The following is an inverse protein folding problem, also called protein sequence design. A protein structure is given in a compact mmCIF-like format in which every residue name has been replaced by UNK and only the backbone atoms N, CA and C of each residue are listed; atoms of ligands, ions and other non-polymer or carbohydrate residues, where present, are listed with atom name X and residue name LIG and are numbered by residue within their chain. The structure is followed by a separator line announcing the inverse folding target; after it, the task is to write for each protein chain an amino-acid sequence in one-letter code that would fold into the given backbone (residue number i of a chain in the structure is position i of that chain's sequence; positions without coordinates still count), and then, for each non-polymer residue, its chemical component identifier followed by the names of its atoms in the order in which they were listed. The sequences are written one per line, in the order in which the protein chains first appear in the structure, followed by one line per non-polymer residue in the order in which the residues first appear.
data_IF_711030509817
#
_entry.id   IF_711030509817
#
_cell.length_a   1.000
_cell.length_b   1.000
_cell.length_c   1.000
_cell.angle_alpha   90.00
_cell.angle_beta   90.00
_cell.angle_gamma   90.00
#
_symmetry.space_group_name_H-M   'P 1'
#
loop_
_entity.id
_entity.type
_entity.pdbx_description
1 polymer ?
2 non-polymer ?
3 non-polymer ?
4 non-polymer ?
5 non-polymer ?
6 water ?
#
# COMPACT_ATOMS: atom_id res chain seq x y z
N UNK A 10 8.87 4.33 16.62
CA UNK A 10 8.18 5.32 15.79
C UNK A 10 8.22 5.00 14.31
N UNK A 11 7.05 5.04 13.64
CA UNK A 11 7.01 5.07 12.18
C UNK A 11 7.70 6.38 11.73
N UNK A 12 8.63 6.38 10.74
CA UNK A 12 9.37 7.61 10.44
C UNK A 12 8.49 8.63 9.73
N UNK A 13 8.79 9.91 10.02
CA UNK A 13 8.13 11.02 9.36
C UNK A 13 8.55 11.03 7.86
N UNK A 14 7.76 11.71 7.03
CA UNK A 14 8.11 11.89 5.62
C UNK A 14 9.38 12.67 5.47
N UNK A 15 10.18 12.38 4.41
CA UNK A 15 11.45 13.10 4.14
C UNK A 15 11.27 14.28 3.17
N UNK A 16 10.08 14.42 2.58
CA UNK A 16 9.81 15.45 1.60
C UNK A 16 9.39 16.79 2.17
N UNK A 17 9.23 17.81 1.31
CA UNK A 17 8.93 19.17 1.81
C UNK A 17 7.58 19.39 2.52
N UNK A 18 6.54 18.65 2.11
CA UNK A 18 5.18 18.91 2.57
C UNK A 18 4.82 18.24 3.89
N UNK A 19 3.95 18.90 4.69
CA UNK A 19 3.26 18.29 5.82
C UNK A 19 2.31 17.24 5.28
N UNK A 20 2.01 16.22 6.09
CA UNK A 20 1.15 15.09 5.68
C UNK A 20 -0.17 15.02 6.52
N UNK A 21 -1.27 14.83 5.82
CA UNK A 21 -2.53 14.61 6.48
C UNK A 21 -2.96 13.18 6.33
N UNK A 22 -4.02 12.81 7.03
CA UNK A 22 -4.61 11.49 6.92
C UNK A 22 -6.11 11.51 7.19
N UNK A 23 -6.87 10.82 6.37
CA UNK A 23 -8.28 10.61 6.63
C UNK A 23 -8.67 9.22 6.14
N UNK A 24 -9.88 8.73 6.50
CA UNK A 24 -10.46 7.51 5.93
C UNK A 24 -11.66 7.82 5.03
N UNK A 25 -11.80 7.07 3.92
CA UNK A 25 -12.93 7.21 3.01
C UNK A 25 -13.58 5.86 2.79
N UNK A 26 -14.91 5.78 3.06
CA UNK A 26 -15.73 4.63 2.70
C UNK A 26 -16.89 5.08 1.84
N UNK A 27 -16.93 4.59 0.58
CA UNK A 27 -18.00 4.88 -0.37
C UNK A 27 -18.10 3.80 -1.47
N UNK A 28 -19.25 3.08 -1.57
CA UNK A 28 -20.36 3.20 -0.62
C UNK A 28 -20.08 2.46 0.70
N UNK A 29 -21.08 2.27 1.54
CA UNK A 29 -20.99 1.67 2.87
C UNK A 29 -20.95 0.12 2.87
N UNK A 30 -21.13 -0.52 1.66
CA UNK A 30 -21.34 -1.97 1.52
C UNK A 30 -20.02 -2.73 1.40
N UNK A 31 -20.07 -4.06 1.52
CA UNK A 31 -18.89 -4.90 1.30
C UNK A 31 -18.32 -4.78 -0.13
N UNK A 32 -19.10 -4.20 -1.06
CA UNK A 32 -18.71 -4.03 -2.45
C UNK A 32 -18.28 -2.59 -2.77
N UNK A 33 -18.56 -1.64 -1.88
CA UNK A 33 -18.02 -0.28 -1.98
C UNK A 33 -16.52 -0.18 -1.82
N UNK A 34 -15.97 1.06 -1.95
CA UNK A 34 -14.54 1.32 -1.69
C UNK A 34 -14.28 1.69 -0.21
N UNK A 35 -13.28 1.04 0.41
CA UNK A 35 -12.71 1.45 1.69
C UNK A 35 -11.22 1.82 1.47
N UNK A 36 -10.86 3.06 1.79
CA UNK A 36 -9.47 3.47 1.68
C UNK A 36 -9.03 4.39 2.82
N UNK A 37 -7.72 4.40 3.14
CA UNK A 37 -7.04 5.41 3.92
C UNK A 37 -6.28 6.37 3.01
N UNK A 38 -6.48 7.65 3.22
CA UNK A 38 -5.93 8.67 2.36
C UNK A 38 -4.85 9.43 3.10
N UNK A 39 -3.66 9.54 2.47
CA UNK A 39 -2.51 10.37 2.87
C UNK A 39 -2.33 11.39 1.79
N UNK A 40 -2.06 12.62 2.17
CA UNK A 40 -2.13 13.78 1.25
C UNK A 40 -1.27 14.92 1.79
N UNK A 41 -0.75 15.83 0.93
CA UNK A 41 -0.09 17.04 1.45
C UNK A 41 -1.10 17.91 2.17
N UNK A 42 -0.74 18.36 3.36
CA UNK A 42 -1.63 19.13 4.25
C UNK A 42 -1.18 20.58 4.45
N UNK A 43 -2.17 21.47 4.64
CA UNK A 43 -2.03 22.91 4.86
C UNK A 43 -1.32 23.20 6.21
N UNK A 44 -1.74 22.48 7.29
CA UNK A 44 -1.29 22.69 8.67
C UNK A 44 -0.63 21.43 9.26
N UNK A 45 0.15 21.59 10.34
CA UNK A 45 0.92 20.51 10.95
C UNK A 45 0.68 20.42 12.47
N UNK A 46 -0.54 20.77 12.93
CA UNK A 46 -0.86 20.87 14.35
C UNK A 46 -2.09 20.07 14.78
N UNK A 47 -2.46 19.06 13.99
CA UNK A 47 -3.56 18.17 14.32
C UNK A 47 -2.98 17.01 15.11
N UNK A 48 -3.86 16.23 15.74
CA UNK A 48 -3.44 15.00 16.41
C UNK A 48 -2.89 13.99 15.37
N UNK A 49 -1.83 13.24 15.77
CA UNK A 49 -1.29 12.15 14.94
C UNK A 49 -2.36 11.09 14.74
N UNK A 50 -2.22 10.29 13.67
CA UNK A 50 -3.21 9.28 13.29
C UNK A 50 -2.99 7.97 14.04
N UNK A 51 -4.06 7.41 14.62
CA UNK A 51 -4.07 6.08 15.28
C UNK A 51 -3.76 5.01 14.25
N UNK A 52 -2.67 4.24 14.48
CA UNK A 52 -2.09 3.29 13.52
C UNK A 52 -3.02 2.11 13.25
N UNK A 53 -3.49 1.44 14.31
CA UNK A 53 -4.49 0.37 14.28
C UNK A 53 -5.72 0.88 15.07
N UNK A 54 -6.78 1.30 14.34
CA UNK A 54 -7.81 2.15 14.97
C UNK A 54 -8.97 1.42 15.66
N UNK A 55 -9.15 0.11 15.43
CA UNK A 55 -10.22 -0.70 16.04
C UNK A 55 -9.65 -2.00 16.58
N UNK A 56 -10.29 -2.54 17.66
CA UNK A 56 -9.86 -3.76 18.37
C UNK A 56 -10.07 -5.00 17.53
N UNK A 57 -10.91 -4.93 16.50
CA UNK A 57 -11.22 -6.10 15.72
C UNK A 57 -10.08 -6.38 14.74
N UNK A 58 -9.31 -5.33 14.37
CA UNK A 58 -8.05 -5.53 13.65
C UNK A 58 -7.08 -6.43 14.44
N UNK A 59 -6.92 -6.17 15.75
CA UNK A 59 -6.05 -6.99 16.63
C UNK A 59 -6.50 -8.42 16.72
N UNK A 60 -7.82 -8.66 16.76
CA UNK A 60 -8.44 -9.98 16.76
C UNK A 60 -8.17 -10.72 15.47
N UNK A 61 -8.41 -10.05 14.33
CA UNK A 61 -8.04 -10.54 13.00
C UNK A 61 -6.56 -10.77 12.84
N UNK A 62 -5.73 -9.98 13.50
CA UNK A 62 -4.29 -10.20 13.50
C UNK A 62 -3.88 -11.43 14.31
N UNK A 63 -4.52 -11.68 15.46
CA UNK A 63 -4.24 -12.87 16.27
C UNK A 63 -4.58 -14.17 15.52
N UNK A 64 -5.83 -14.28 14.98
CA UNK A 64 -6.28 -15.32 14.06
C UNK A 64 -5.28 -15.54 12.91
N UNK A 65 -4.79 -14.46 12.26
CA UNK A 65 -3.79 -14.58 11.17
C UNK A 65 -2.45 -15.12 11.70
N UNK A 66 -2.03 -14.68 12.90
CA UNK A 66 -0.78 -15.20 13.47
C UNK A 66 -0.97 -16.58 14.12
N UNK A 67 -2.22 -17.07 14.16
CA UNK A 67 -2.56 -18.39 14.65
C UNK A 67 -2.50 -18.49 16.15
N UNK A 68 -3.14 -17.53 16.83
CA UNK A 68 -3.16 -17.47 18.28
C UNK A 68 -4.59 -17.35 18.81
N UNK A 69 -4.76 -17.28 20.14
CA UNK A 69 -6.03 -17.10 20.83
C UNK A 69 -6.65 -15.72 20.53
N UNK A 70 -7.99 -15.58 20.73
CA UNK A 70 -8.71 -14.28 20.80
C UNK A 70 -8.06 -13.42 21.91
N UNK A 71 -7.54 -14.10 22.96
CA UNK A 71 -6.83 -13.55 24.11
C UNK A 71 -5.52 -12.85 23.73
N UNK A 72 -4.70 -13.43 22.82
CA UNK A 72 -3.45 -12.81 22.35
C UNK A 72 -3.74 -11.49 21.60
N UNK A 73 -4.83 -11.45 20.83
CA UNK A 73 -5.31 -10.23 20.18
C UNK A 73 -5.47 -9.06 21.14
N UNK A 74 -6.06 -9.32 22.33
CA UNK A 74 -6.18 -8.30 23.37
C UNK A 74 -4.80 -7.92 24.01
N UNK A 75 -3.79 -8.79 23.87
CA UNK A 75 -2.47 -8.46 24.40
C UNK A 75 -1.77 -7.52 23.40
N UNK A 76 -1.90 -7.80 22.07
CA UNK A 76 -1.45 -6.90 21.00
C UNK A 76 -2.13 -5.56 21.06
N UNK A 77 -3.45 -5.55 21.37
CA UNK A 77 -4.19 -4.30 21.56
C UNK A 77 -3.60 -3.52 22.75
N UNK A 78 -3.31 -4.18 23.88
CA UNK A 78 -2.64 -3.52 25.00
C UNK A 78 -1.26 -2.92 24.64
N UNK A 79 -0.38 -3.67 23.96
CA UNK A 79 0.95 -3.21 23.56
C UNK A 79 0.97 -2.17 22.44
N UNK A 80 -0.03 -2.19 21.52
CA UNK A 80 0.02 -1.42 20.28
C UNK A 80 -1.21 -0.58 19.97
N UNK A 81 -2.25 -0.69 20.79
CA UNK A 81 -3.55 -0.07 20.55
C UNK A 81 -3.60 1.44 20.68
N UNK A 82 -2.54 2.06 21.23
CA UNK A 82 -2.47 3.51 21.38
C UNK A 82 -1.44 4.16 20.43
N UNK A 83 -0.66 3.31 19.73
CA UNK A 83 0.34 3.71 18.75
C UNK A 83 -0.28 4.57 17.61
N UNK A 84 0.39 5.69 17.31
CA UNK A 84 0.00 6.59 16.23
C UNK A 84 1.05 6.52 15.12
N UNK A 85 0.77 7.17 14.00
CA UNK A 85 1.65 7.35 12.86
C UNK A 85 1.76 8.89 12.60
N UNK A 86 2.96 9.42 12.22
CA UNK A 86 3.12 10.90 12.10
C UNK A 86 2.46 11.56 10.85
N UNK A 87 1.11 11.49 10.81
CA UNK A 87 0.21 12.08 9.84
C UNK A 87 -0.91 12.89 10.55
N UNK A 88 -1.12 14.14 10.14
CA UNK A 88 -2.14 15.03 10.70
C UNK A 88 -3.54 14.54 10.44
N UNK A 89 -4.16 13.94 11.49
CA UNK A 89 -5.51 13.39 11.34
C UNK A 89 -6.48 14.51 10.93
N UNK A 90 -7.09 14.38 9.72
CA UNK A 90 -8.16 15.26 9.17
C UNK A 90 -7.72 16.69 8.90
N UNK A 91 -6.41 16.88 8.65
CA UNK A 91 -5.91 18.21 8.31
C UNK A 91 -6.54 18.68 6.99
N UNK A 92 -6.81 20.00 6.81
CA UNK A 92 -7.13 20.48 5.47
C UNK A 92 -6.05 20.11 4.46
N UNK A 93 -6.47 19.67 3.26
CA UNK A 93 -5.58 19.38 2.12
C UNK A 93 -4.89 20.66 1.70
N UNK A 94 -3.57 20.59 1.43
CA UNK A 94 -2.78 21.74 0.99
C UNK A 94 -3.30 22.21 -0.38
N UNK A 95 -3.75 23.48 -0.48
CA UNK A 95 -4.37 23.93 -1.74
C UNK A 95 -3.34 24.37 -2.78
N UNK A 96 -3.80 24.61 -4.01
CA UNK A 96 -3.08 25.31 -5.08
C UNK A 96 -2.15 24.49 -5.95
N UNK A 97 -2.27 23.17 -5.88
CA UNK A 97 -1.47 22.26 -6.69
C UNK A 97 -2.29 21.04 -7.07
N UNK A 98 -2.05 20.52 -8.27
CA UNK A 98 -2.57 19.23 -8.71
C UNK A 98 -1.55 18.15 -8.37
N UNK A 99 -1.97 17.20 -7.52
CA UNK A 99 -1.15 16.11 -7.02
C UNK A 99 -1.29 14.84 -7.83
N UNK A 100 -0.17 14.17 -8.22
CA UNK A 100 -0.30 12.83 -8.84
C UNK A 100 -0.80 11.85 -7.79
N UNK A 101 -1.44 10.74 -8.21
CA UNK A 101 -2.13 9.80 -7.33
C UNK A 101 -1.47 8.42 -7.33
N UNK A 102 -1.21 7.86 -6.14
CA UNK A 102 -0.85 6.46 -5.94
C UNK A 102 -2.02 5.67 -5.31
N UNK A 103 -2.38 4.54 -5.91
CA UNK A 103 -3.26 3.59 -5.22
C UNK A 103 -2.34 2.55 -4.60
N UNK A 104 -2.51 2.26 -3.28
CA UNK A 104 -1.69 1.28 -2.57
C UNK A 104 -2.48 0.03 -2.19
N UNK A 105 -1.91 -1.14 -2.54
CA UNK A 105 -2.49 -2.44 -2.14
C UNK A 105 -1.66 -3.14 -1.07
N UNK A 106 -2.30 -3.54 0.06
CA UNK A 106 -1.64 -4.19 1.20
C UNK A 106 -1.39 -5.69 1.01
N UNK A 107 -0.49 -6.24 1.82
CA UNK A 107 -0.20 -7.67 1.86
C UNK A 107 -1.30 -8.51 2.50
N UNK A 108 -1.12 -9.82 2.42
CA UNK A 108 -1.96 -10.79 3.12
C UNK A 108 -1.79 -10.61 4.67
N UNK A 109 -2.91 -10.68 5.39
CA UNK A 109 -2.96 -10.43 6.82
C UNK A 109 -2.81 -8.97 7.23
N UNK A 110 -2.69 -8.05 6.27
CA UNK A 110 -2.56 -6.62 6.54
C UNK A 110 -3.92 -5.95 6.33
N UNK A 111 -3.97 -4.63 6.14
CA UNK A 111 -5.15 -3.78 5.94
C UNK A 111 -4.67 -2.39 5.69
N UNK A 112 -5.56 -1.40 5.51
CA UNK A 112 -5.20 -0.12 4.89
C UNK A 112 -4.18 0.73 5.64
N UNK A 113 -4.00 0.53 6.95
CA UNK A 113 -3.31 1.48 7.83
C UNK A 113 -1.79 1.12 7.98
N UNK A 114 -1.37 -0.04 7.43
CA UNK A 114 -0.18 -0.73 7.85
C UNK A 114 1.06 -0.44 6.95
N UNK A 115 0.92 0.53 6.06
CA UNK A 115 1.99 1.01 5.17
C UNK A 115 2.03 2.55 5.20
N UNK A 116 1.93 3.10 6.42
CA UNK A 116 1.98 4.54 6.62
C UNK A 116 3.36 5.11 6.45
N UNK A 117 4.41 4.35 6.69
CA UNK A 117 5.76 4.87 6.40
C UNK A 117 5.96 5.16 4.87
N UNK A 118 5.47 4.27 3.98
CA UNK A 118 5.38 4.53 2.53
C UNK A 118 4.35 5.64 2.19
N UNK A 119 3.11 5.52 2.70
CA UNK A 119 2.05 6.50 2.44
C UNK A 119 2.33 7.93 2.91
N UNK A 120 2.87 8.09 4.14
CA UNK A 120 3.36 9.35 4.69
C UNK A 120 4.57 9.89 3.88
N UNK A 121 5.49 9.03 3.45
CA UNK A 121 6.63 9.58 2.71
C UNK A 121 6.24 10.04 1.30
N UNK A 122 5.43 9.26 0.59
CA UNK A 122 4.96 9.64 -0.75
C UNK A 122 4.25 11.02 -0.69
N UNK A 123 3.38 11.21 0.33
CA UNK A 123 2.61 12.45 0.55
C UNK A 123 3.44 13.66 0.85
N UNK A 124 4.53 13.51 1.63
CA UNK A 124 5.46 14.61 1.92
C UNK A 124 6.17 15.15 0.68
N UNK A 125 6.24 14.35 -0.41
CA UNK A 125 6.84 14.72 -1.67
C UNK A 125 5.80 15.24 -2.68
N UNK A 126 4.52 15.21 -2.31
CA UNK A 126 3.44 15.81 -3.10
C UNK A 126 2.52 14.87 -3.82
N UNK A 127 2.27 13.70 -3.24
CA UNK A 127 1.32 12.73 -3.76
C UNK A 127 0.09 12.65 -2.90
N UNK A 128 -1.05 12.40 -3.53
CA UNK A 128 -2.19 11.83 -2.80
C UNK A 128 -2.05 10.28 -2.88
N UNK A 129 -2.21 9.60 -1.74
CA UNK A 129 -2.03 8.15 -1.60
C UNK A 129 -3.36 7.54 -1.11
N UNK A 130 -3.99 6.70 -1.93
CA UNK A 130 -5.20 5.94 -1.56
C UNK A 130 -4.80 4.51 -1.25
N UNK A 131 -4.55 4.24 0.06
CA UNK A 131 -4.23 2.90 0.55
C UNK A 131 -5.58 2.18 0.76
N UNK A 132 -5.87 1.20 -0.11
CA UNK A 132 -7.18 0.58 -0.11
C UNK A 132 -7.20 -0.59 0.88
N UNK A 133 -8.39 -0.87 1.43
CA UNK A 133 -8.61 -2.02 2.28
C UNK A 133 -9.44 -3.05 1.45
N UNK A 134 -8.88 -4.26 1.26
CA UNK A 134 -9.48 -5.28 0.42
C UNK A 134 -10.51 -6.09 1.16
N UNK A 135 -11.63 -6.40 0.46
CA UNK A 135 -12.76 -7.15 1.00
C UNK A 135 -12.79 -8.60 0.43
N UNK A 136 -11.59 -9.09 0.03
CA UNK A 136 -11.38 -10.38 -0.62
C UNK A 136 -11.06 -11.47 0.40
N UNK A 137 -11.05 -11.11 1.71
CA UNK A 137 -10.73 -11.94 2.89
C UNK A 137 -9.23 -12.27 2.92
N UNK A 138 -8.40 -11.41 2.30
CA UNK A 138 -6.94 -11.40 2.44
C UNK A 138 -6.49 -10.44 3.55
N UNK A 139 -7.31 -9.40 3.90
CA UNK A 139 -7.02 -8.55 5.07
C UNK A 139 -7.21 -9.36 6.37
N UNK A 140 -6.52 -8.98 7.45
CA UNK A 140 -6.73 -9.63 8.75
C UNK A 140 -8.19 -9.46 9.24
N UNK A 141 -8.66 -8.22 9.11
CA UNK A 141 -10.02 -7.79 9.40
C UNK A 141 -10.28 -6.63 8.44
N UNK A 142 -11.55 -6.44 8.07
CA UNK A 142 -12.10 -5.24 7.45
C UNK A 142 -13.55 -5.08 7.96
N UNK A 143 -14.20 -3.97 7.63
CA UNK A 143 -15.61 -3.80 7.96
C UNK A 143 -16.32 -2.98 6.90
N UNK A 144 -17.66 -3.10 6.92
CA UNK A 144 -18.63 -2.44 6.07
C UNK A 144 -19.93 -2.39 6.89
N UNK A 145 -21.00 -1.90 6.27
CA UNK A 145 -22.31 -1.80 6.89
C UNK A 145 -23.34 -2.58 6.03
N UNK A 146 -24.23 -3.33 6.69
CA UNK A 146 -25.20 -4.18 5.98
C UNK A 146 -26.10 -3.37 5.05
N UNK A 147 -26.47 -2.13 5.48
CA UNK A 147 -27.35 -1.24 4.75
C UNK A 147 -27.22 0.19 5.22
N UNK A 148 -28.10 1.10 4.71
CA UNK A 148 -28.04 2.52 5.04
C UNK A 148 -28.27 2.77 6.53
N UNK A 149 -29.19 2.01 7.15
CA UNK A 149 -29.49 2.13 8.57
C UNK A 149 -28.30 1.77 9.46
N UNK A 150 -27.64 0.62 9.21
CA UNK A 150 -26.42 0.22 9.93
C UNK A 150 -25.29 1.28 9.78
N UNK A 151 -25.13 1.82 8.55
CA UNK A 151 -24.18 2.87 8.18
C UNK A 151 -24.31 4.10 9.06
N UNK A 152 -25.55 4.56 9.26
CA UNK A 152 -25.90 5.74 10.06
C UNK A 152 -25.59 5.58 11.56
N UNK A 153 -25.97 4.45 12.17
CA UNK A 153 -25.78 4.26 13.60
C UNK A 153 -24.44 3.56 13.95
N UNK A 154 -23.50 3.55 13.00
CA UNK A 154 -22.17 2.95 13.17
C UNK A 154 -22.14 1.48 13.57
N UNK A 155 -23.13 0.69 13.09
CA UNK A 155 -23.18 -0.75 13.33
C UNK A 155 -22.32 -1.45 12.29
N UNK A 156 -21.11 -1.82 12.71
CA UNK A 156 -20.10 -2.33 11.81
C UNK A 156 -20.27 -3.82 11.63
N UNK A 157 -20.10 -4.28 10.38
CA UNK A 157 -20.03 -5.70 10.07
C UNK A 157 -18.59 -6.03 9.72
N UNK A 158 -18.03 -6.98 10.46
CA UNK A 158 -16.66 -7.39 10.36
C UNK A 158 -16.46 -8.58 9.44
N UNK A 159 -15.44 -8.44 8.59
CA UNK A 159 -15.01 -9.49 7.67
C UNK A 159 -13.60 -9.85 8.07
N UNK A 160 -13.41 -11.12 8.46
CA UNK A 160 -12.13 -11.66 8.90
C UNK A 160 -11.42 -12.45 7.82
N UNK A 161 -10.08 -12.46 7.87
CA UNK A 161 -9.19 -13.28 7.03
C UNK A 161 -9.70 -14.68 6.80
N UNK A 162 -9.68 -15.16 5.54
CA UNK A 162 -10.04 -16.53 5.13
C UNK A 162 -8.79 -17.42 5.09
N UNK A 163 -8.82 -18.53 5.82
CA UNK A 163 -7.75 -19.54 5.79
C UNK A 163 -8.09 -20.57 4.73
N UNK A 164 -7.15 -20.92 3.87
CA UNK A 164 -7.42 -21.83 2.75
C UNK A 164 -7.02 -23.28 3.06
N UNK A 165 -7.62 -24.25 2.36
CA UNK A 165 -7.05 -25.59 2.24
C UNK A 165 -6.05 -25.57 1.05
N UNK A 166 -5.01 -26.46 1.09
CA UNK A 166 -3.95 -26.65 0.06
C UNK A 166 -4.58 -26.72 -1.32
N UNK A 167 -5.75 -27.36 -1.39
CA UNK A 167 -6.57 -27.58 -2.57
C UNK A 167 -7.07 -26.28 -3.15
N UNK A 168 -7.56 -25.36 -2.26
CA UNK A 168 -8.20 -24.08 -2.58
C UNK A 168 -7.23 -23.01 -3.04
N UNK A 169 -5.94 -23.17 -2.71
CA UNK A 169 -4.87 -22.20 -2.95
C UNK A 169 -4.91 -21.53 -4.34
N UNK A 170 -4.75 -22.31 -5.42
CA UNK A 170 -4.52 -21.79 -6.79
C UNK A 170 -5.69 -20.91 -7.24
N UNK A 171 -6.87 -21.52 -7.33
CA UNK A 171 -8.18 -20.94 -7.62
C UNK A 171 -8.51 -19.67 -6.76
N UNK A 172 -8.47 -19.78 -5.41
CA UNK A 172 -8.99 -18.73 -4.51
C UNK A 172 -8.08 -17.55 -4.49
N UNK A 173 -6.73 -17.76 -4.47
CA UNK A 173 -5.80 -16.62 -4.55
C UNK A 173 -5.91 -15.82 -5.84
N UNK A 174 -6.25 -16.46 -6.95
CA UNK A 174 -6.48 -15.81 -8.24
C UNK A 174 -7.78 -15.02 -8.25
N UNK A 175 -8.90 -15.58 -7.69
CA UNK A 175 -10.17 -14.85 -7.46
C UNK A 175 -9.95 -13.54 -6.70
N UNK A 176 -9.14 -13.61 -5.65
CA UNK A 176 -8.74 -12.52 -4.75
C UNK A 176 -7.90 -11.46 -5.43
N UNK A 177 -6.84 -11.86 -6.20
CA UNK A 177 -5.99 -10.88 -6.91
C UNK A 177 -6.83 -10.12 -7.93
N UNK A 178 -7.86 -10.80 -8.41
CA UNK A 178 -8.76 -10.23 -9.39
C UNK A 178 -9.74 -9.26 -8.75
N UNK A 179 -10.27 -9.60 -7.55
CA UNK A 179 -11.11 -8.69 -6.76
C UNK A 179 -10.29 -7.47 -6.31
N UNK A 180 -9.08 -7.69 -5.80
CA UNK A 180 -8.10 -6.63 -5.46
C UNK A 180 -7.90 -5.58 -6.60
N UNK A 181 -7.53 -6.02 -7.80
CA UNK A 181 -7.48 -5.21 -9.03
C UNK A 181 -8.73 -4.33 -9.24
N UNK A 182 -9.94 -4.95 -9.17
CA UNK A 182 -11.22 -4.25 -9.31
C UNK A 182 -11.43 -3.26 -8.19
N UNK A 183 -10.95 -3.59 -6.98
CA UNK A 183 -11.03 -2.66 -5.88
C UNK A 183 -10.06 -1.48 -6.10
N UNK A 184 -8.91 -1.72 -6.75
CA UNK A 184 -7.97 -0.64 -7.13
C UNK A 184 -8.54 0.25 -8.22
N UNK A 185 -9.15 -0.32 -9.22
CA UNK A 185 -9.84 0.43 -10.27
C UNK A 185 -10.95 1.28 -9.70
N UNK A 186 -11.79 0.67 -8.84
CA UNK A 186 -12.95 1.34 -8.22
C UNK A 186 -12.49 2.47 -7.32
N UNK A 187 -11.39 2.27 -6.58
CA UNK A 187 -10.83 3.32 -5.74
C UNK A 187 -10.37 4.46 -6.61
N UNK A 188 -9.66 4.16 -7.74
CA UNK A 188 -9.29 5.20 -8.70
C UNK A 188 -10.50 5.96 -9.24
N UNK A 189 -11.50 5.26 -9.74
CA UNK A 189 -12.74 5.89 -10.21
C UNK A 189 -13.42 6.78 -9.16
N UNK A 190 -13.45 6.35 -7.89
CA UNK A 190 -13.99 7.13 -6.78
C UNK A 190 -13.25 8.46 -6.59
N UNK A 191 -11.90 8.41 -6.61
CA UNK A 191 -11.07 9.60 -6.43
C UNK A 191 -11.25 10.53 -7.57
N UNK A 192 -11.25 10.01 -8.81
CA UNK A 192 -11.47 10.84 -9.99
C UNK A 192 -12.80 11.55 -9.98
N UNK A 193 -13.87 10.87 -9.54
CA UNK A 193 -15.20 11.48 -9.41
C UNK A 193 -15.17 12.63 -8.43
N UNK A 194 -14.66 12.39 -7.20
CA UNK A 194 -14.42 13.43 -6.18
C UNK A 194 -13.68 14.63 -6.79
N UNK A 195 -12.63 14.36 -7.62
CA UNK A 195 -11.82 15.40 -8.27
C UNK A 195 -12.69 16.21 -9.24
N UNK A 196 -13.41 15.48 -10.13
CA UNK A 196 -14.37 15.99 -11.11
C UNK A 196 -15.65 16.54 -10.45
N UNK A 197 -15.57 16.78 -9.14
CA UNK A 197 -16.54 17.50 -8.31
C UNK A 197 -17.77 16.78 -7.80
N UNK A 198 -17.90 15.44 -8.04
CA UNK A 198 -19.06 14.64 -7.63
C UNK A 198 -19.19 14.58 -6.10
N UNK A 199 -20.35 14.98 -5.53
CA UNK A 199 -20.48 14.94 -4.06
C UNK A 199 -20.79 13.51 -3.61
N UNK A 200 -19.90 12.98 -2.80
CA UNK A 200 -19.88 11.62 -2.28
C UNK A 200 -20.13 11.77 -0.78
N UNK A 201 -21.16 11.11 -0.23
CA UNK A 201 -21.37 11.09 1.23
C UNK A 201 -20.56 9.94 1.86
N UNK A 202 -19.39 10.27 2.48
CA UNK A 202 -18.60 9.30 3.25
C UNK A 202 -19.50 8.52 4.21
N UNK A 203 -19.40 7.19 4.18
CA UNK A 203 -20.14 6.29 5.08
C UNK A 203 -19.59 6.41 6.52
N UNK A 204 -18.37 6.94 6.65
CA UNK A 204 -17.75 7.26 7.94
C UNK A 204 -17.93 8.74 8.26
N UNK A 205 -18.49 9.06 9.43
CA UNK A 205 -18.63 10.46 9.84
C UNK A 205 -17.31 10.96 10.39
N UNK A 206 -16.64 11.80 9.58
CA UNK A 206 -15.33 12.37 9.85
C UNK A 206 -15.28 13.84 9.44
N UNK A 207 -14.67 14.70 10.28
CA UNK A 207 -14.56 16.15 10.03
C UNK A 207 -13.46 16.50 8.97
N UNK A 208 -13.59 15.87 7.80
CA UNK A 208 -12.83 16.16 6.59
C UNK A 208 -13.83 16.26 5.45
N UNK A 209 -14.03 17.47 4.91
CA UNK A 209 -14.85 17.68 3.71
C UNK A 209 -14.16 17.12 2.45
N UNK A 210 -14.83 16.16 1.79
CA UNK A 210 -14.32 15.53 0.58
C UNK A 210 -14.27 16.52 -0.60
N UNK A 211 -15.02 17.65 -0.52
CA UNK A 211 -15.03 18.70 -1.54
C UNK A 211 -13.66 19.34 -1.78
N UNK A 212 -12.78 19.32 -0.74
CA UNK A 212 -11.39 19.81 -0.78
C UNK A 212 -10.61 19.20 -1.92
N UNK A 213 -10.93 17.95 -2.24
CA UNK A 213 -10.26 17.17 -3.25
C UNK A 213 -10.66 17.53 -4.68
N UNK A 214 -11.73 18.36 -4.83
CA UNK A 214 -12.18 18.91 -6.11
C UNK A 214 -11.00 19.66 -6.75
N UNK A 215 -10.66 19.27 -7.99
CA UNK A 215 -9.57 19.85 -8.81
C UNK A 215 -8.18 19.74 -8.15
N UNK A 216 -7.99 18.72 -7.28
CA UNK A 216 -6.73 18.50 -6.55
C UNK A 216 -5.82 17.43 -7.19
N UNK A 217 -6.35 16.63 -8.13
CA UNK A 217 -5.68 15.46 -8.69
C UNK A 217 -5.08 15.80 -10.06
N UNK A 218 -3.84 15.35 -10.30
CA UNK A 218 -3.22 15.42 -11.61
C UNK A 218 -3.62 14.14 -12.30
N UNK A 219 -4.77 14.22 -12.94
CA UNK A 219 -5.55 13.15 -13.56
C UNK A 219 -4.79 12.25 -14.52
N UNK A 220 -3.64 12.68 -15.08
CA UNK A 220 -2.84 11.87 -16.01
C UNK A 220 -1.71 11.09 -15.29
N UNK A 221 -1.42 11.47 -14.03
CA UNK A 221 -0.28 10.95 -13.29
C UNK A 221 -0.79 10.05 -12.20
N UNK A 222 -1.06 8.81 -12.61
CA UNK A 222 -1.59 7.80 -11.71
C UNK A 222 -0.70 6.56 -11.72
N UNK A 223 -0.35 6.07 -10.53
CA UNK A 223 0.39 4.81 -10.42
C UNK A 223 -0.26 3.89 -9.44
N UNK A 224 0.05 2.58 -9.53
CA UNK A 224 -0.37 1.60 -8.55
C UNK A 224 0.88 0.99 -7.86
N UNK A 225 0.92 1.06 -6.53
CA UNK A 225 1.96 0.48 -5.71
C UNK A 225 1.32 -0.51 -4.73
N UNK A 226 2.04 -1.56 -4.41
CA UNK A 226 1.57 -2.49 -3.40
C UNK A 226 2.69 -3.38 -2.94
N UNK A 227 2.50 -3.99 -1.75
CA UNK A 227 3.43 -4.94 -1.15
C UNK A 227 2.85 -6.36 -1.09
N UNK A 228 3.64 -7.38 -1.45
CA UNK A 228 3.38 -8.80 -1.26
C UNK A 228 2.21 -9.32 -2.15
N UNK A 229 1.03 -9.63 -1.58
CA UNK A 229 -0.18 -9.86 -2.38
C UNK A 229 -0.48 -8.55 -3.21
N UNK A 230 -0.20 -7.41 -2.62
CA UNK A 230 -0.35 -6.11 -3.25
C UNK A 230 0.59 -5.86 -4.42
N UNK A 231 1.73 -6.57 -4.44
CA UNK A 231 2.69 -6.61 -5.54
C UNK A 231 2.10 -7.33 -6.74
N UNK A 232 1.38 -8.45 -6.53
CA UNK A 232 0.67 -9.13 -7.60
C UNK A 232 -0.55 -8.26 -8.04
N UNK A 233 -1.20 -7.57 -7.07
CA UNK A 233 -2.30 -6.63 -7.35
C UNK A 233 -1.83 -5.57 -8.32
N UNK A 234 -0.61 -5.04 -8.17
CA UNK A 234 -0.03 -4.05 -9.09
C UNK A 234 -0.11 -4.59 -10.50
N UNK A 235 0.36 -5.84 -10.70
CA UNK A 235 0.54 -6.49 -12.00
C UNK A 235 -0.81 -6.78 -12.62
N UNK A 236 -1.70 -7.43 -11.86
CA UNK A 236 -3.08 -7.64 -12.29
C UNK A 236 -3.78 -6.33 -12.65
N UNK A 237 -3.63 -5.27 -11.78
CA UNK A 237 -4.24 -3.96 -11.97
C UNK A 237 -3.82 -3.38 -13.33
N UNK A 238 -2.48 -3.30 -13.57
CA UNK A 238 -1.91 -2.70 -14.76
C UNK A 238 -2.45 -3.35 -16.04
N UNK A 239 -2.60 -4.67 -16.03
CA UNK A 239 -3.13 -5.45 -17.16
C UNK A 239 -4.63 -5.20 -17.48
N UNK A 240 -5.41 -4.81 -16.48
CA UNK A 240 -6.83 -4.46 -16.60
C UNK A 240 -7.10 -2.96 -16.81
N UNK A 241 -6.26 -2.11 -16.28
CA UNK A 241 -6.57 -0.70 -16.20
C UNK A 241 -5.40 0.13 -16.74
N UNK A 242 -5.61 0.67 -17.95
CA UNK A 242 -4.62 1.43 -18.69
C UNK A 242 -4.46 2.85 -18.13
N UNK A 243 -5.42 3.25 -17.23
CA UNK A 243 -5.43 4.51 -16.47
C UNK A 243 -4.25 4.60 -15.54
N UNK A 244 -3.85 3.47 -14.94
CA UNK A 244 -2.62 3.34 -14.16
C UNK A 244 -1.38 3.40 -15.12
N UNK A 245 -0.49 4.39 -14.98
CA UNK A 245 0.51 4.68 -16.04
C UNK A 245 1.84 3.98 -15.83
N UNK A 246 2.07 3.48 -14.59
CA UNK A 246 3.20 2.62 -14.16
C UNK A 246 2.84 1.90 -12.85
N UNK A 247 3.56 0.84 -12.53
CA UNK A 247 3.43 0.17 -11.24
C UNK A 247 4.75 -0.12 -10.54
N UNK A 248 4.67 -0.27 -9.22
CA UNK A 248 5.80 -0.62 -8.38
C UNK A 248 5.33 -1.72 -7.46
N UNK A 249 5.89 -2.93 -7.66
CA UNK A 249 5.58 -4.14 -6.90
C UNK A 249 6.68 -4.27 -5.86
N UNK A 250 6.31 -4.09 -4.58
CA UNK A 250 7.24 -4.19 -3.44
C UNK A 250 7.21 -5.59 -2.85
N UNK A 251 8.29 -6.36 -3.04
CA UNK A 251 8.41 -7.77 -2.66
C UNK A 251 7.16 -8.57 -3.09
N UNK A 252 6.77 -8.46 -4.38
CA UNK A 252 5.62 -9.16 -4.97
C UNK A 252 5.63 -10.64 -4.69
N UNK A 253 4.46 -11.14 -4.24
CA UNK A 253 4.21 -12.57 -4.15
C UNK A 253 3.37 -12.89 -5.37
N UNK A 254 4.03 -13.52 -6.36
CA UNK A 254 3.52 -13.69 -7.74
C UNK A 254 2.53 -14.83 -7.90
N UNK A 255 2.44 -15.72 -6.90
CA UNK A 255 1.60 -16.91 -6.94
C UNK A 255 0.11 -16.61 -7.35
N UNK A 256 -0.62 -15.57 -6.80
CA UNK A 256 -2.01 -15.32 -7.24
C UNK A 256 -2.29 -15.17 -8.74
N UNK A 257 -1.27 -14.80 -9.50
CA UNK A 257 -1.46 -14.40 -10.89
C UNK A 257 -1.74 -15.55 -11.82
N UNK A 258 -2.70 -15.35 -12.72
CA UNK A 258 -3.02 -16.31 -13.76
C UNK A 258 -1.98 -16.27 -14.87
N UNK A 259 -1.74 -17.40 -15.53
CA UNK A 259 -0.72 -17.49 -16.58
C UNK A 259 -0.87 -16.44 -17.68
N UNK A 260 -2.09 -15.93 -17.90
CA UNK A 260 -2.45 -15.00 -18.98
C UNK A 260 -1.90 -13.57 -18.76
N UNK A 261 -1.70 -13.09 -17.51
CA UNK A 261 -1.36 -11.67 -17.26
C UNK A 261 0.04 -11.26 -17.75
N UNK A 262 1.04 -12.15 -17.63
CA UNK A 262 2.47 -11.88 -17.76
C UNK A 262 2.88 -11.24 -19.10
N UNK A 263 2.20 -11.60 -20.19
CA UNK A 263 2.44 -11.04 -21.53
C UNK A 263 1.60 -9.76 -21.85
N UNK A 264 0.79 -9.28 -20.88
CA UNK A 264 -0.28 -8.30 -21.09
C UNK A 264 -0.14 -7.03 -20.17
N UNK A 265 1.13 -6.58 -19.90
CA UNK A 265 1.42 -5.39 -19.10
C UNK A 265 2.25 -4.32 -19.91
N UNK A 266 1.59 -3.38 -20.63
CA UNK A 266 2.35 -2.38 -21.39
C UNK A 266 3.10 -1.38 -20.53
N UNK A 267 2.63 -1.15 -19.30
CA UNK A 267 3.14 -0.10 -18.39
C UNK A 267 4.54 -0.38 -17.83
N UNK A 268 5.34 0.68 -17.66
CA UNK A 268 6.55 0.56 -16.81
C UNK A 268 6.25 -0.08 -15.46
N UNK A 269 7.13 -0.99 -15.06
CA UNK A 269 6.94 -1.82 -13.85
C UNK A 269 8.28 -1.98 -13.19
N UNK A 270 8.31 -1.74 -11.87
CA UNK A 270 9.49 -1.76 -11.02
C UNK A 270 9.27 -2.77 -9.90
N UNK A 271 10.20 -3.72 -9.76
CA UNK A 271 10.27 -4.69 -8.67
C UNK A 271 11.35 -4.23 -7.66
N UNK A 272 10.93 -3.82 -6.44
CA UNK A 272 11.85 -3.64 -5.29
C UNK A 272 11.68 -4.84 -4.37
N UNK A 273 12.70 -5.71 -4.30
CA UNK A 273 12.65 -6.95 -3.52
C UNK A 273 13.52 -6.92 -2.28
N UNK A 274 13.13 -7.69 -1.26
CA UNK A 274 14.00 -7.95 -0.14
C UNK A 274 14.99 -9.04 -0.51
N UNK A 275 16.10 -9.15 0.24
CA UNK A 275 17.06 -10.22 0.04
C UNK A 275 16.56 -11.62 0.51
N UNK A 276 15.78 -11.66 1.60
CA UNK A 276 15.53 -12.94 2.26
C UNK A 276 14.15 -13.54 1.93
N UNK A 277 13.19 -12.75 1.40
CA UNK A 277 11.90 -13.31 0.96
C UNK A 277 12.03 -14.19 -0.28
N UNK A 278 12.76 -13.70 -1.29
CA UNK A 278 12.61 -14.21 -2.65
C UNK A 278 13.10 -15.64 -2.86
N UNK A 279 12.65 -16.27 -3.95
CA UNK A 279 12.90 -17.68 -4.26
C UNK A 279 12.73 -17.96 -5.77
N UNK A 280 13.42 -18.98 -6.33
CA UNK A 280 13.35 -19.24 -7.77
C UNK A 280 11.97 -19.10 -8.43
N UNK A 281 10.97 -19.92 -8.03
CA UNK A 281 9.59 -19.92 -8.56
C UNK A 281 9.03 -18.49 -8.68
N UNK A 282 9.28 -17.65 -7.66
CA UNK A 282 8.79 -16.27 -7.61
C UNK A 282 9.52 -15.38 -8.59
N UNK A 283 10.85 -15.51 -8.66
CA UNK A 283 11.71 -14.74 -9.57
C UNK A 283 11.39 -15.06 -11.03
N UNK A 284 11.19 -16.37 -11.34
CA UNK A 284 10.82 -16.89 -12.67
C UNK A 284 9.52 -16.24 -13.12
N UNK A 285 8.56 -16.07 -12.18
CA UNK A 285 7.28 -15.43 -12.46
C UNK A 285 7.48 -13.93 -12.74
N UNK A 286 8.40 -13.29 -12.01
CA UNK A 286 8.79 -11.91 -12.31
C UNK A 286 9.43 -11.81 -13.71
N UNK A 287 10.34 -12.74 -14.04
CA UNK A 287 11.01 -12.80 -15.34
C UNK A 287 10.01 -12.97 -16.49
N UNK A 288 8.88 -13.72 -16.26
CA UNK A 288 7.78 -13.89 -17.23
C UNK A 288 7.16 -12.56 -17.69
N UNK A 289 7.35 -11.48 -16.88
CA UNK A 289 6.89 -10.12 -17.17
C UNK A 289 7.86 -9.34 -18.03
N UNK A 290 9.15 -9.75 -18.08
CA UNK A 290 10.18 -9.04 -18.84
C UNK A 290 10.00 -9.21 -20.34
N UNK A 291 10.31 -8.14 -21.09
CA UNK A 291 10.25 -8.04 -22.56
C UNK A 291 11.10 -6.83 -23.04
N UNK A 292 11.66 -6.84 -24.28
CA UNK A 292 12.49 -5.69 -24.73
C UNK A 292 11.71 -4.41 -25.00
N UNK A 293 10.45 -4.52 -25.49
CA UNK A 293 9.56 -3.38 -25.75
C UNK A 293 8.95 -2.72 -24.47
N UNK A 294 9.02 -3.41 -23.30
CA UNK A 294 8.50 -2.95 -22.02
C UNK A 294 9.58 -2.41 -21.09
N UNK A 295 9.25 -1.36 -20.26
CA UNK A 295 10.09 -0.86 -19.13
C UNK A 295 9.99 -1.77 -17.91
N UNK A 296 11.12 -2.38 -17.53
CA UNK A 296 11.21 -3.28 -16.38
C UNK A 296 12.50 -3.04 -15.66
N UNK A 297 12.40 -2.96 -14.34
CA UNK A 297 13.51 -2.67 -13.43
C UNK A 297 13.37 -3.52 -12.17
N UNK A 298 14.51 -3.99 -11.63
CA UNK A 298 14.54 -4.76 -10.43
C UNK A 298 15.69 -4.38 -9.53
N UNK A 299 15.39 -4.16 -8.25
CA UNK A 299 16.43 -4.07 -7.21
C UNK A 299 16.16 -5.01 -6.07
N UNK A 300 17.23 -5.37 -5.37
CA UNK A 300 17.16 -6.07 -4.10
C UNK A 300 17.84 -5.22 -3.01
N UNK A 301 17.11 -4.93 -1.94
CA UNK A 301 17.68 -4.28 -0.75
C UNK A 301 18.47 -5.35 0.02
N UNK A 302 19.80 -5.15 0.18
CA UNK A 302 20.66 -6.05 0.93
C UNK A 302 20.31 -6.04 2.41
N UNK A 303 20.42 -7.19 3.04
CA UNK A 303 20.18 -7.34 4.47
C UNK A 303 18.74 -7.23 4.91
N UNK A 304 17.77 -7.28 3.95
CA UNK A 304 16.37 -7.03 4.26
C UNK A 304 15.46 -8.22 4.07
N UNK A 305 14.27 -8.14 4.72
CA UNK A 305 13.26 -9.18 4.94
C UNK A 305 11.90 -8.67 4.40
N UNK A 306 10.94 -9.60 4.26
CA UNK A 306 9.62 -9.33 3.69
C UNK A 306 8.88 -8.14 4.31
N UNK A 307 8.83 -8.11 5.65
CA UNK A 307 8.13 -7.06 6.38
C UNK A 307 8.88 -5.72 6.49
N UNK A 308 10.09 -5.61 5.89
CA UNK A 308 10.79 -4.32 5.84
C UNK A 308 9.96 -3.21 5.09
N UNK A 309 8.94 -3.60 4.33
CA UNK A 309 8.08 -2.67 3.62
C UNK A 309 6.85 -2.27 4.43
N UNK A 310 6.53 -3.02 5.50
CA UNK A 310 5.37 -2.72 6.33
C UNK A 310 5.77 -2.04 7.62
N UNK A 311 4.84 -1.27 8.21
CA UNK A 311 5.05 -0.48 9.43
C UNK A 311 5.50 -1.30 10.62
N UNK A 312 5.21 -2.60 10.62
CA UNK A 312 5.62 -3.54 11.67
C UNK A 312 7.11 -3.49 11.94
N UNK A 313 7.89 -3.04 10.92
CA UNK A 313 9.36 -2.93 10.98
C UNK A 313 9.80 -1.88 11.98
N UNK A 314 8.93 -0.90 12.27
CA UNK A 314 9.22 0.16 13.24
C UNK A 314 8.55 -0.03 14.56
N UNK A 315 7.60 -0.98 14.66
CA UNK A 315 6.73 -1.19 15.82
C UNK A 315 7.44 -1.69 17.08
N UNK A 316 8.64 -2.31 16.91
CA UNK A 316 9.43 -2.94 17.98
C UNK A 316 10.92 -2.55 17.94
N UNK A 317 11.65 -2.94 18.99
CA UNK A 317 13.10 -2.80 19.06
C UNK A 317 13.80 -3.82 18.19
N UNK A 318 15.14 -3.72 18.11
CA UNK A 318 15.96 -4.49 17.15
C UNK A 318 15.95 -5.99 17.39
N UNK A 319 16.10 -6.44 18.66
CA UNK A 319 16.19 -7.86 19.02
C UNK A 319 14.87 -8.59 18.81
N UNK A 320 13.74 -8.08 19.36
CA UNK A 320 12.40 -8.67 19.19
C UNK A 320 12.03 -8.64 17.71
N UNK A 321 12.33 -7.52 17.04
CA UNK A 321 12.13 -7.31 15.61
C UNK A 321 12.78 -8.35 14.71
N UNK A 322 14.05 -8.68 14.98
CA UNK A 322 14.81 -9.68 14.22
C UNK A 322 14.24 -11.08 14.39
N UNK A 323 13.94 -11.46 15.64
CA UNK A 323 13.37 -12.75 16.04
C UNK A 323 12.07 -13.05 15.31
N UNK A 324 11.15 -12.05 15.28
CA UNK A 324 9.80 -12.15 14.68
C UNK A 324 9.81 -11.97 13.16
N UNK A 325 11.00 -11.78 12.56
CA UNK A 325 11.27 -11.55 11.13
C UNK A 325 10.65 -10.23 10.59
N UNK A 326 10.60 -9.15 11.45
CA UNK A 326 10.07 -7.79 11.10
C UNK A 326 11.21 -6.83 10.74
N UNK A 327 12.42 -7.14 11.23
CA UNK A 327 13.62 -6.38 10.93
C UNK A 327 14.64 -7.34 10.35
N UNK A 328 15.53 -6.82 9.51
CA UNK A 328 16.60 -7.62 8.93
C UNK A 328 17.91 -7.17 9.51
N UNK A 329 19.01 -7.53 8.84
CA UNK A 329 20.34 -7.10 9.26
C UNK A 329 20.51 -5.58 9.05
N UNK A 330 19.86 -5.05 7.99
CA UNK A 330 19.78 -3.64 7.61
C UNK A 330 18.89 -2.85 8.58
N UNK A 331 19.29 -1.61 8.91
CA UNK A 331 18.42 -0.65 9.61
C UNK A 331 17.16 -0.35 8.77
N UNK A 332 16.00 -0.37 9.43
CA UNK A 332 14.69 -0.25 8.82
C UNK A 332 14.44 1.08 8.11
N UNK A 333 14.87 2.20 8.72
CA UNK A 333 14.83 3.54 8.13
C UNK A 333 15.71 3.58 6.91
N UNK A 334 16.90 2.97 6.99
CA UNK A 334 17.81 2.86 5.85
C UNK A 334 17.12 2.12 4.68
N UNK A 335 16.64 0.90 4.90
CA UNK A 335 15.92 0.09 3.91
C UNK A 335 14.67 0.78 3.35
N UNK A 336 13.82 1.44 4.21
CA UNK A 336 12.64 2.13 3.69
C UNK A 336 13.01 3.37 2.89
N UNK A 337 14.02 4.13 3.30
CA UNK A 337 14.57 5.26 2.54
C UNK A 337 14.96 4.81 1.14
N UNK A 338 15.75 3.73 1.04
CA UNK A 338 16.11 3.18 -0.29
C UNK A 338 14.89 2.85 -1.12
N UNK A 339 13.90 2.10 -0.57
CA UNK A 339 12.68 1.74 -1.27
C UNK A 339 11.88 3.01 -1.69
N UNK A 340 11.58 3.89 -0.72
CA UNK A 340 10.84 5.12 -0.98
C UNK A 340 11.47 6.01 -2.01
N UNK A 341 12.82 6.23 -1.92
CA UNK A 341 13.60 7.12 -2.80
C UNK A 341 13.74 6.62 -4.24
N UNK A 342 14.04 5.32 -4.42
CA UNK A 342 14.01 4.62 -5.71
C UNK A 342 12.63 4.69 -6.31
N UNK A 343 11.57 4.56 -5.49
CA UNK A 343 10.18 4.69 -5.92
C UNK A 343 9.91 6.07 -6.51
N UNK A 344 10.36 7.11 -5.78
CA UNK A 344 10.25 8.52 -6.17
C UNK A 344 10.84 8.83 -7.53
N UNK A 345 12.08 8.37 -7.78
CA UNK A 345 12.79 8.49 -9.06
C UNK A 345 12.04 7.73 -10.17
N UNK A 346 11.60 6.49 -9.88
CA UNK A 346 10.85 5.70 -10.85
C UNK A 346 9.54 6.37 -11.28
N UNK A 347 8.72 6.78 -10.29
CA UNK A 347 7.47 7.50 -10.52
C UNK A 347 7.70 8.80 -11.31
N UNK A 348 8.83 9.53 -11.07
CA UNK A 348 9.14 10.75 -11.83
C UNK A 348 9.39 10.48 -13.31
N UNK A 349 10.14 9.43 -13.59
CA UNK A 349 10.50 8.98 -14.93
C UNK A 349 9.24 8.64 -15.77
N UNK A 350 8.22 8.01 -15.13
CA UNK A 350 7.17 7.30 -15.86
C UNK A 350 5.83 7.98 -15.78
N UNK A 351 5.73 8.98 -14.92
CA UNK A 351 4.55 9.84 -14.86
C UNK A 351 4.82 11.20 -15.49
N UNK A 352 6.09 11.50 -15.81
CA UNK A 352 6.52 12.77 -16.36
C UNK A 352 6.46 13.88 -15.32
N UNK A 353 6.90 13.59 -14.08
CA UNK A 353 6.96 14.61 -13.02
C UNK A 353 8.12 15.57 -13.24
N UNK A 354 7.97 16.83 -12.79
CA UNK A 354 8.95 17.92 -12.92
C UNK A 354 9.43 18.30 -11.51
N UNK A 355 9.80 17.29 -10.73
CA UNK A 355 10.39 17.43 -9.39
C UNK A 355 11.88 17.03 -9.43
N UNK A 356 12.51 16.98 -8.24
CA UNK A 356 13.92 16.63 -8.07
C UNK A 356 14.17 15.13 -7.81
N UNK A 357 13.16 14.27 -8.06
CA UNK A 357 13.25 12.85 -7.71
C UNK A 357 14.30 12.11 -8.53
N UNK A 358 14.68 12.68 -9.70
CA UNK A 358 15.74 12.18 -10.58
C UNK A 358 17.11 12.20 -9.88
N UNK A 359 17.24 12.92 -8.73
CA UNK A 359 18.48 12.93 -7.92
C UNK A 359 18.81 11.50 -7.42
N UNK A 360 17.78 10.60 -7.44
CA UNK A 360 17.83 9.22 -6.98
C UNK A 360 17.78 8.18 -8.11
N UNK A 361 18.11 8.56 -9.36
CA UNK A 361 18.05 7.65 -10.51
C UNK A 361 18.95 6.43 -10.43
N UNK A 362 20.14 6.56 -9.81
CA UNK A 362 21.07 5.44 -9.64
C UNK A 362 20.51 4.32 -8.74
N UNK A 363 19.58 4.65 -7.83
CA UNK A 363 18.86 3.68 -6.99
C UNK A 363 17.99 2.72 -7.80
N UNK A 364 17.30 3.23 -8.87
CA UNK A 364 16.51 2.41 -9.83
C UNK A 364 17.40 1.27 -10.37
N UNK A 365 18.69 1.59 -10.68
CA UNK A 365 19.69 0.64 -11.18
C UNK A 365 20.43 -0.15 -10.09
N UNK A 366 20.07 0.09 -8.82
CA UNK A 366 20.68 -0.55 -7.66
C UNK A 366 22.15 -0.23 -7.51
N UNK A 367 22.54 1.01 -7.86
CA UNK A 367 23.87 1.51 -7.62
C UNK A 367 23.85 2.22 -6.26
N UNK A 368 24.19 1.43 -5.24
CA UNK A 368 24.26 1.78 -3.82
C UNK A 368 24.81 0.55 -3.11
N UNK A 369 25.47 0.76 -1.96
CA UNK A 369 26.10 -0.30 -1.18
C UNK A 369 25.08 -1.24 -0.48
N UNK A 370 23.87 -0.75 -0.24
CA UNK A 370 22.78 -1.56 0.33
C UNK A 370 21.81 -2.04 -0.73
N UNK A 371 22.21 -1.92 -2.01
CA UNK A 371 21.39 -2.35 -3.14
C UNK A 371 22.10 -3.39 -3.98
N UNK A 372 21.33 -4.37 -4.50
CA UNK A 372 21.78 -5.32 -5.51
C UNK A 372 21.04 -4.93 -6.81
N UNK A 373 21.76 -4.69 -7.92
CA UNK A 373 21.08 -4.68 -9.23
C UNK A 373 20.39 -6.03 -9.48
N UNK A 374 19.17 -6.00 -10.00
CA UNK A 374 18.39 -7.20 -10.26
C UNK A 374 18.11 -8.03 -9.01
N UNK A 375 18.53 -9.30 -9.04
CA UNK A 375 18.28 -10.27 -7.97
C UNK A 375 19.54 -11.04 -7.59
N UNK A 376 19.61 -11.47 -6.33
CA UNK A 376 20.60 -12.41 -5.84
C UNK A 376 20.22 -13.86 -6.19
N UNK A 377 18.91 -14.12 -6.46
CA UNK A 377 18.36 -15.45 -6.75
C UNK A 377 18.82 -15.99 -8.12
N UNK A 378 19.67 -17.04 -8.10
CA UNK A 378 20.03 -17.81 -9.31
C UNK A 378 18.87 -18.73 -9.72
N UNK A 379 18.55 -18.72 -11.03
CA UNK A 379 17.49 -19.54 -11.63
C UNK A 379 18.10 -20.64 -12.60
N UNK A 380 17.66 -20.66 -13.88
CA UNK A 380 18.15 -21.62 -14.89
C UNK A 380 19.52 -21.22 -15.44
#
# INVERSE_FOLDING_TARGET
MAAASFGQTKIPRGNGPYSVGCTDLMFDHTNKGTFLRLYYPSQDNDRLDTLWIPNKEYFWGLSKFLGTHWLMGNILRLLFGSMTTPANWNSPLRPGEKYPLVVFSHGLGAFRTLYSAIGIDLASHGFIVAAVEHRDRSASATYYFKDQSAAEIGDKSWLYLRTLKQEEETHIRNEQVRQRAKECSQALSLILDIDHGKPVKNALDLKFDMEQLKDSIDREKIAVIGHSFGGATVIQTLSEDQRFRCGIALDAWMFPLGDEVYSRIPQPLFFINSEYFQYPANIIKMKKCYSPDKERKMITIRGSVHQNFADFTFATGKIIGHMLKLKGDIDSNVAIDLSNKASLAFLQKHLGLHKDFDQWDCLIEGDDENLIPGTNINTTNQHHHHHH
#
